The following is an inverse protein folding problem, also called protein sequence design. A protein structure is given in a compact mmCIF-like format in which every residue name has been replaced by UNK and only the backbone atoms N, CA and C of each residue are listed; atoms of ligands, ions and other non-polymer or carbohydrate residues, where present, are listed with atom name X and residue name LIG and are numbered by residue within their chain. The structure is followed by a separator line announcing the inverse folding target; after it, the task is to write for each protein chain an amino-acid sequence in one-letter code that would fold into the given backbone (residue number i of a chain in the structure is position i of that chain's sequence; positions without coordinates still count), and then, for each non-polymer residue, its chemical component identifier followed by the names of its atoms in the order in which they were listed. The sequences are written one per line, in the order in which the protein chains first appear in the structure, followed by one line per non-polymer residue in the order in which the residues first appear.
data_IF_693320715819
#
_entry.id   IF_693320715819
#
_cell.length_a   1.000
_cell.length_b   1.000
_cell.length_c   1.000
_cell.angle_alpha   90.00
_cell.angle_beta   90.00
_cell.angle_gamma   90.00
#
_symmetry.space_group_name_H-M   'P 1'
#
loop_
_entity.id
_entity.type
_entity.pdbx_description
1 polymer ?
#
# COMPACT_ATOMS: atom_id res chain seq x y z
N UNK A 1 1.07 23.12 22.93
CA UNK A 1 1.29 23.08 23.84
C UNK A 1 2.56 23.24 24.19
N UNK A 2 3.41 23.55 25.74
CA UNK A 2 4.84 24.15 25.40
C UNK A 2 5.53 22.13 25.62
N UNK A 3 6.36 22.26 25.40
CA UNK A 3 7.03 20.58 25.41
C UNK A 3 7.32 20.53 26.76
N UNK A 4 7.50 19.60 27.78
CA UNK A 4 8.01 19.48 29.00
C UNK A 4 9.46 19.31 29.00
N UNK A 5 10.10 20.37 29.71
CA UNK A 5 11.44 19.98 29.30
C UNK A 5 12.51 18.27 30.51
N UNK A 6 12.06 17.49 29.69
CA UNK A 6 12.57 16.20 29.79
C UNK A 6 14.19 15.99 30.22
N UNK A 7 14.73 15.42 31.10
CA UNK A 7 16.49 15.10 31.51
C UNK A 7 16.46 13.71 30.45
N UNK A 8 17.42 14.29 29.40
CA UNK A 8 18.25 13.36 28.42
C UNK A 8 19.02 12.79 29.15
N UNK A 9 19.51 11.32 29.01
CA UNK A 9 20.47 10.54 29.12
C UNK A 9 21.35 11.27 28.64
N UNK A 10 22.86 10.98 29.05
CA UNK A 10 24.03 11.04 28.35
C UNK A 10 24.12 10.56 26.93
N UNK A 11 24.93 11.35 25.95
CA UNK A 11 24.76 10.41 24.72
C UNK A 11 25.47 8.97 24.63
N UNK A 12 26.24 8.66 25.78
CA UNK A 12 27.11 7.49 25.77
C UNK A 12 26.62 6.59 27.13
N UNK A 13 25.49 7.14 27.25
CA UNK A 13 24.78 5.91 28.50
C UNK A 13 24.47 4.61 27.83
N UNK A 14 24.64 3.53 28.14
CA UNK A 14 24.15 2.27 27.47
C UNK A 14 23.21 1.90 28.61
N UNK A 15 22.24 1.29 27.89
CA UNK A 15 20.99 0.93 28.23
C UNK A 15 20.80 -0.77 28.46
N UNK A 16 20.63 -1.37 29.41
CA UNK A 16 20.78 -2.85 30.09
C UNK A 16 19.12 -3.69 29.94
N UNK A 17 19.01 -4.65 29.93
CA UNK A 17 18.14 -5.80 30.57
C UNK A 17 17.58 -5.02 31.96
N UNK A 18 16.86 -5.46 32.08
CA UNK A 18 15.92 -4.95 33.49
C UNK A 18 15.84 -3.34 33.76
N UNK A 19 16.64 -2.27 33.15
CA UNK A 19 16.15 -1.30 33.13
C UNK A 19 15.04 -0.63 32.94
N UNK A 20 14.68 0.06 34.04
CA UNK A 20 12.88 0.41 34.11
C UNK A 20 13.66 2.40 33.55
N UNK A 21 12.61 2.62 32.92
CA UNK A 21 13.11 3.97 31.76
C UNK A 21 11.47 4.49 31.51
N UNK A 22 11.67 5.76 31.01
CA UNK A 22 10.36 6.36 30.49
C UNK A 22 10.46 6.43 29.00
N UNK A 23 9.63 5.96 27.75
CA UNK A 23 9.87 6.14 26.79
C UNK A 23 8.68 7.42 26.15
N UNK A 24 9.32 7.97 25.59
CA UNK A 24 8.56 9.24 24.57
C UNK A 24 8.41 9.00 24.04
N UNK A 25 6.57 9.82 23.40
CA UNK A 25 5.65 9.70 22.63
C UNK A 25 6.02 10.12 21.47
N UNK A 26 5.70 9.39 20.05
CA UNK A 26 5.97 10.47 19.01
C UNK A 26 5.21 11.45 18.87
N UNK A 27 4.45 12.26 19.51
CA UNK A 27 3.93 13.66 19.98
C UNK A 27 4.84 14.53 20.21
N UNK A 28 6.23 13.75 21.16
CA UNK A 28 7.32 14.27 22.02
C UNK A 28 6.78 14.85 23.11
N UNK A 29 5.33 14.71 23.90
CA UNK A 29 4.88 16.17 24.64
C UNK A 29 4.75 14.62 25.63
N UNK A 30 4.19 13.48 25.35
CA UNK A 30 3.91 12.31 26.98
C UNK A 30 4.88 11.73 27.05
N UNK A 31 5.13 11.04 27.76
CA UNK A 31 5.92 9.91 28.45
C UNK A 31 5.25 8.86 29.25
N UNK A 32 5.61 7.41 29.07
CA UNK A 32 5.17 6.41 29.50
C UNK A 32 6.21 5.67 30.15
N UNK A 33 5.95 5.06 31.25
CA UNK A 33 6.76 3.58 31.78
C UNK A 33 6.77 2.30 31.57
N UNK A 34 8.36 2.30 30.79
CA UNK A 34 8.37 0.88 30.76
C UNK A 34 9.63 0.42 31.07
N UNK A 35 10.07 -1.09 30.61
CA UNK A 35 10.74 -2.21 31.89
C UNK A 35 11.81 -2.70 30.31
N UNK A 36 12.96 -2.48 30.17
CA UNK A 36 13.81 -3.03 29.31
C UNK A 36 13.58 -4.80 29.13
N UNK A 37 13.01 -5.11 28.54
CA UNK A 37 13.19 -6.95 28.45
C UNK A 37 13.74 -7.66 27.65
N UNK A 38 14.55 -7.21 26.42
CA UNK A 38 15.49 -7.65 26.07
C UNK A 38 16.35 -6.54 25.34
N UNK A 39 17.30 -6.97 24.95
CA UNK A 39 18.94 -6.53 23.94
C UNK A 39 19.18 -6.65 23.15
N UNK A 40 19.31 -6.28 21.89
CA UNK A 40 19.40 -7.12 20.89
C UNK A 40 20.83 -6.57 20.27
N UNK A 41 21.49 -6.97 19.30
CA UNK A 41 22.83 -5.82 18.77
C UNK A 41 22.28 -4.55 18.47
N UNK A 42 20.85 -4.77 17.61
CA UNK A 42 20.28 -3.58 16.92
C UNK A 42 19.21 -3.38 17.37
N UNK A 43 18.26 -3.69 18.58
CA UNK A 43 17.18 -3.49 18.77
C UNK A 43 16.41 -3.76 20.16
N UNK A 44 16.17 -3.13 20.91
CA UNK A 44 15.83 -2.16 22.41
C UNK A 44 13.88 -3.05 22.13
N UNK A 45 13.64 -4.25 23.29
CA UNK A 45 12.44 -4.66 23.47
C UNK A 45 12.00 -4.20 24.67
N UNK A 46 11.07 -3.58 25.10
CA UNK A 46 10.33 -2.91 26.09
C UNK A 46 9.07 -2.93 26.30
N UNK A 47 8.85 -3.50 27.91
CA UNK A 47 7.23 -3.93 28.25
C UNK A 47 6.53 -2.85 29.08
N UNK A 48 5.43 -2.02 28.71
CA UNK A 48 4.72 -1.10 29.25
C UNK A 48 4.76 -1.28 30.60
N UNK A 49 4.47 -0.49 31.12
CA UNK A 49 3.91 -0.83 33.07
C UNK A 49 2.55 -0.65 33.02
N UNK A 50 1.94 -0.27 32.10
CA UNK A 50 0.29 0.01 32.42
C UNK A 50 -0.46 -0.99 31.89
N UNK A 51 -0.31 -1.27 30.36
CA UNK A 51 -1.00 -2.34 29.41
C UNK A 51 -0.09 -3.48 29.22
N UNK A 52 0.95 -3.68 29.67
CA UNK A 52 1.89 -5.08 29.55
C UNK A 52 2.06 -4.81 28.41
N UNK A 53 1.79 -4.23 27.11
CA UNK A 53 2.64 -4.23 25.87
C UNK A 53 3.70 -4.50 25.68
N UNK A 54 4.55 -5.01 24.91
CA UNK A 54 5.54 -5.22 24.52
C UNK A 54 5.62 -4.43 22.82
N UNK A 55 7.01 -3.56 23.21
CA UNK A 55 6.93 -2.69 21.61
C UNK A 55 8.78 -2.80 21.81
N UNK A 56 8.75 -2.51 20.15
CA UNK A 56 10.36 -2.65 19.74
C UNK A 56 10.96 -1.51 19.00
N UNK A 57 11.97 -0.99 19.40
CA UNK A 57 13.17 0.03 19.55
C UNK A 57 14.23 -0.13 18.65
N UNK A 58 14.45 0.74 17.63
CA UNK A 58 15.68 0.46 16.73
C UNK A 58 17.07 1.46 17.53
N UNK A 59 16.36 2.00 18.39
CA UNK A 59 17.71 3.14 19.17
C UNK A 59 16.76 3.64 20.08
N UNK A 60 17.82 4.20 20.96
CA UNK A 60 17.89 4.79 22.81
C UNK A 60 17.61 6.11 22.58
N UNK A 61 16.91 6.74 21.42
CA UNK A 61 16.68 8.59 21.09
C UNK A 61 15.22 8.95 21.86
N UNK A 62 14.66 7.56 22.11
CA UNK A 62 12.93 8.07 23.30
C UNK A 62 13.35 7.76 24.79
N UNK A 63 14.51 7.33 24.81
CA UNK A 63 14.21 6.43 26.04
C UNK A 63 14.76 7.62 27.18
N UNK A 64 14.57 7.75 28.02
CA UNK A 64 14.46 8.77 28.91
C UNK A 64 15.19 7.65 30.44
N UNK A 65 15.92 8.26 31.53
CA UNK A 65 16.12 7.66 32.61
C UNK A 65 15.14 7.96 33.39
N UNK A 66 14.80 7.59 34.57
CA UNK A 66 13.70 7.55 35.83
C UNK A 66 14.94 7.96 36.85
N UNK A 67 15.28 9.86 36.28
CA UNK A 67 15.11 11.05 37.16
C UNK A 67 14.17 11.26 37.83
N UNK A 68 14.54 12.02 39.26
CA UNK A 68 13.42 12.96 40.18
C UNK A 68 12.45 14.33 38.88
N UNK A 69 12.97 14.48 38.37
CA UNK A 69 12.73 15.14 36.93
C UNK A 69 11.59 14.77 36.25
N UNK A 70 12.10 13.69 35.62
CA UNK A 70 11.33 12.57 34.52
C UNK A 70 10.19 12.04 35.50
N UNK A 71 10.15 11.55 36.31
CA UNK A 71 9.60 11.12 37.43
C UNK A 71 8.34 11.96 37.65
N UNK A 72 8.16 13.55 38.25
CA UNK A 72 7.59 14.11 38.37
C UNK A 72 6.58 14.89 37.32
N UNK A 73 7.23 14.95 35.83
CA UNK A 73 6.44 15.06 34.72
C UNK A 73 5.79 13.84 34.64
N UNK A 74 5.72 12.96 34.69
CA UNK A 74 5.29 11.28 34.33
C UNK A 74 4.29 11.32 35.89
N UNK A 75 4.32 11.54 36.60
CA UNK A 75 2.90 11.47 37.83
C UNK A 75 2.16 12.62 36.82
N UNK A 76 2.65 13.93 36.81
CA UNK A 76 1.56 14.88 36.51
C UNK A 76 0.83 14.56 35.37
N UNK A 77 1.20 14.16 34.46
CA UNK A 77 0.79 13.68 33.11
C UNK A 77 0.16 12.56 33.70
N UNK A 78 -0.04 11.28 34.33
CA UNK A 78 -0.66 10.28 35.28
C UNK A 78 -1.21 10.98 35.77
N UNK A 79 -1.88 12.26 36.43
CA UNK A 79 -2.75 12.79 37.33
C UNK A 79 -3.70 13.10 35.91
N UNK A 80 -3.21 13.51 35.04
CA UNK A 80 -4.36 14.61 34.11
C UNK A 80 -5.38 13.43 33.46
N UNK A 81 -4.55 12.03 32.98
CA UNK A 81 -5.15 10.87 32.16
C UNK A 81 -6.15 10.50 33.09
N UNK A 82 -6.14 10.64 34.25
CA UNK A 82 -7.01 9.90 35.38
C UNK A 82 -8.07 10.98 35.27
N UNK A 83 -7.85 12.34 35.42
CA UNK A 83 -8.90 13.58 35.81
C UNK A 83 -9.49 13.65 34.37
N UNK A 84 -9.42 13.15 33.41
CA UNK A 84 -10.19 13.47 32.01
C UNK A 84 -9.95 12.17 30.97
N UNK A 85 -11.41 10.77 31.48
CA UNK A 85 -10.62 9.60 31.00
C UNK A 85 -12.23 9.66 29.55
N UNK A 86 -12.99 10.39 29.67
CA UNK A 86 -13.67 10.79 28.77
C UNK A 86 -12.94 11.24 27.37
N UNK A 87 -11.68 11.80 27.57
CA UNK A 87 -11.60 12.57 26.46
C UNK A 87 -10.02 11.51 25.61
N UNK A 88 -9.38 10.78 26.74
CA UNK A 88 -8.20 10.48 26.16
C UNK A 88 -8.79 8.96 25.56
N UNK A 89 -9.93 8.16 25.62
CA UNK A 89 -10.56 7.47 24.78
C UNK A 89 -10.84 7.66 23.07
N UNK A 90 -10.88 9.12 23.08
CA UNK A 90 -11.08 9.30 21.47
C UNK A 90 -9.98 9.40 20.83
N UNK A 91 -8.81 10.06 21.37
CA UNK A 91 -7.24 10.34 20.97
C UNK A 91 -6.81 8.77 20.80
N UNK A 92 -6.99 8.06 21.91
CA UNK A 92 -6.18 6.66 21.49
C UNK A 92 -6.78 5.99 20.97
N UNK A 93 -8.15 6.41 20.55
CA UNK A 93 -8.38 5.04 19.29
C UNK A 93 -8.53 5.38 17.91
N UNK A 94 -7.76 7.02 17.66
CA UNK A 94 -7.24 7.53 16.40
C UNK A 94 -5.62 6.75 16.57
N UNK A 95 -5.00 6.52 17.17
CA UNK A 95 -3.70 6.53 17.08
C UNK A 95 -3.18 5.16 17.33
N UNK A 96 -4.16 4.04 17.50
CA UNK A 96 -4.01 2.45 17.43
C UNK A 96 -4.15 1.31 16.33
N UNK A 97 -5.16 2.48 15.32
CA UNK A 97 -5.72 2.44 14.35
C UNK A 97 -4.46 2.66 13.39
N UNK A 98 -3.68 3.60 13.40
CA UNK A 98 -2.68 3.90 12.38
C UNK A 98 -0.83 3.06 12.93
N UNK A 99 -0.93 2.50 13.90
CA UNK A 99 0.11 1.77 14.59
C UNK A 99 0.04 -0.08 14.37
N UNK A 100 -1.07 -0.30 14.33
CA UNK A 100 -1.02 -2.02 14.57
C UNK A 100 -1.45 -2.10 12.48
N UNK A 101 -1.21 -1.89 12.00
CA UNK A 101 -1.11 -1.74 10.43
C UNK A 101 0.35 -1.96 9.25
N UNK A 102 0.85 -1.56 9.80
CA UNK A 102 1.76 -1.77 9.18
C UNK A 102 2.88 -3.11 9.38
N UNK A 103 2.73 -3.77 8.34
CA UNK A 103 3.47 -5.24 8.32
C UNK A 103 4.87 -5.14 8.69
N UNK A 104 5.39 -5.18 9.15
CA UNK A 104 7.13 -5.30 9.44
C UNK A 104 7.02 -7.02 8.37
N UNK A 105 7.69 -6.64 6.95
CA UNK A 105 7.80 -7.31 6.38
C UNK A 105 9.25 -7.85 5.87
N UNK A 106 9.85 -8.93 6.52
CA UNK A 106 10.77 -9.85 6.19
C UNK A 106 11.62 -10.59 6.95
N UNK A 107 12.08 -11.80 6.74
CA UNK A 107 13.21 -12.64 7.16
C UNK A 107 12.80 -13.39 8.56
N UNK A 108 12.51 -15.04 8.24
CA UNK A 108 12.93 -16.20 9.32
C UNK A 108 12.17 -17.27 8.35
N UNK A 109 13.39 -17.87 7.94
CA UNK A 109 13.42 -19.06 7.52
C UNK A 109 14.76 -20.10 7.46
N UNK A 110 15.51 -20.10 8.29
CA UNK A 110 17.09 -20.94 8.83
C UNK A 110 17.24 -21.61 9.96
N UNK A 111 17.85 -22.37 10.59
CA UNK A 111 18.21 -22.72 12.13
C UNK A 111 17.51 -23.25 13.03
N UNK A 112 17.23 -24.37 12.45
CA UNK A 112 16.52 -25.45 13.95
C UNK A 112 17.47 -26.71 13.71
N UNK A 113 18.64 -26.58 14.72
CA UNK A 113 19.38 -27.82 15.48
C UNK A 113 19.48 -27.42 16.63
N UNK A 114 18.74 -28.03 17.68
CA UNK A 114 19.33 -29.26 19.08
C UNK A 114 19.55 -28.13 20.07
N UNK A 115 19.16 -28.39 21.14
CA UNK A 115 19.52 -29.49 22.17
C UNK A 115 18.47 -29.56 23.28
N UNK A 116 18.92 -30.83 23.82
CA UNK A 116 17.93 -31.14 25.13
C UNK A 116 17.83 -30.72 26.29
N UNK A 117 16.32 -31.30 26.88
CA UNK A 117 16.28 -32.17 28.45
C UNK A 117 15.67 -30.88 29.30
N UNK A 118 14.77 -31.12 29.97
CA UNK A 118 14.48 -32.21 31.66
C UNK A 118 13.15 -32.26 31.83
N UNK A 119 13.37 -33.65 32.52
CA UNK A 119 12.85 -33.71 34.08
C UNK A 119 10.98 -33.57 33.99
N UNK A 120 10.04 -34.66 33.63
CA UNK A 120 9.25 -35.21 35.06
C UNK A 120 8.95 -36.08 34.86
N UNK A 121 9.38 -37.01 35.90
CA UNK A 121 8.60 -38.40 36.12
C UNK A 121 7.42 -38.35 36.97
N UNK A 122 6.39 -39.12 36.47
CA UNK A 122 5.99 -40.07 37.52
C UNK A 122 5.33 -41.48 37.19
N UNK A 123 6.01 -42.76 37.61
CA UNK A 123 5.01 -43.74 37.79
C UNK A 123 3.86 -44.38 37.26
N UNK A 124 4.30 -45.78 36.45
CA UNK A 124 3.98 -46.56 36.81
C UNK A 124 2.82 -47.64 36.55
N UNK A 125 3.32 -48.48 35.94
CA UNK A 125 2.19 -49.61 35.83
C UNK A 125 2.80 -50.89 34.60
N UNK A 126 3.44 -51.88 35.17
CA UNK A 126 3.24 -53.18 34.72
C UNK A 126 2.70 -53.16 33.77
N UNK A 127 3.34 -54.78 32.87
CA UNK A 127 3.22 -55.71 32.39
C UNK A 127 4.48 -56.45 32.09
N UNK A 128 4.81 -58.11 32.46
CA UNK A 128 6.23 -58.48 32.31
C UNK A 128 6.04 -59.50 31.16
N UNK A 129 7.11 -59.88 30.39
CA UNK A 129 7.43 -61.43 30.30
C UNK A 129 7.41 -61.35 28.33
N UNK A 130 8.91 -61.66 28.20
CA UNK A 130 9.99 -62.57 28.18
C UNK A 130 10.98 -62.63 27.53
N UNK A 131 12.55 -62.97 28.03
CA UNK A 131 13.54 -63.11 27.42
C UNK A 131 13.46 -64.65 26.37
N UNK A 132 14.65 -64.89 25.75
CA UNK A 132 16.15 -64.88 25.82
C UNK A 132 16.81 -64.80 24.26
N UNK A 133 18.35 -64.55 24.29
CA UNK A 133 19.32 -64.90 23.76
C UNK A 133 19.68 -64.67 22.26
N UNK A 134 20.90 -64.35 21.88
CA UNK A 134 21.77 -64.46 21.45
C UNK A 134 22.48 -65.84 20.27
N UNK A 135 23.57 -65.47 19.78
CA UNK A 135 24.93 -64.47 19.49
C UNK A 135 25.32 -64.75 17.85
N UNK A 136 26.39 -64.12 17.48
CA UNK A 136 27.60 -64.08 16.83
C UNK A 136 27.24 -63.50 16.06
N UNK A 137 28.87 -62.98 15.52
CA UNK A 137 30.09 -62.83 14.84
C UNK A 137 29.88 -62.38 13.28
N UNK A 138 30.58 -62.11 12.30
CA UNK A 138 32.32 -61.52 12.13
C UNK A 138 32.32 -60.44 11.11
N UNK A 139 33.86 -60.01 11.26
CA UNK A 139 34.58 -59.58 10.39
C UNK A 139 34.11 -58.42 9.26
N UNK A 140 35.21 -57.76 8.73
CA UNK A 140 36.78 -57.37 9.06
C UNK A 140 37.15 -57.22 7.61
N UNK A 141 37.79 -55.77 7.07
CA UNK A 141 38.85 -55.28 6.37
C UNK A 141 37.73 -54.93 4.82
N UNK A 142 37.90 -53.59 3.78
CA UNK A 142 39.35 -53.92 3.87
C UNK A 142 39.37 -52.43 2.77
N UNK A 143 40.92 -51.36 3.11
CA UNK A 143 41.35 -50.50 2.26
C UNK A 143 41.88 -50.63 0.95
N UNK A 144 40.90 -49.54 0.08
CA UNK A 144 42.18 -49.43 -1.05
C UNK A 144 41.96 -47.95 -1.46
N UNK A 145 42.82 -46.77 -1.19
CA UNK A 145 43.47 -45.70 -2.20
C UNK A 145 43.79 -45.85 -3.53
N UNK A 146 43.35 -45.22 -4.09
CA UNK A 146 43.87 -44.59 -5.50
C UNK A 146 43.69 -43.51 -5.83
N UNK A 147 44.79 -42.57 -6.04
CA UNK A 147 44.76 -41.03 -6.15
C UNK A 147 45.23 -41.26 -7.47
N UNK A 148 44.83 -40.38 -8.62
CA UNK A 148 45.46 -39.80 -9.78
C UNK A 148 44.50 -38.53 -10.34
N UNK A 149 45.76 -37.94 -10.30
CA UNK A 149 45.43 -35.91 -10.72
C UNK A 149 45.78 -36.48 -12.46
N UNK A 150 44.56 -35.56 -13.27
CA UNK A 150 45.27 -34.90 -14.58
C UNK A 150 44.56 -33.92 -15.11
N UNK A 151 44.11 -32.97 -15.22
CA UNK A 151 44.32 -31.98 -16.11
C UNK A 151 45.05 -31.79 -17.62
N UNK A 152 44.79 -31.03 -18.99
CA UNK A 152 44.24 -30.33 -19.17
C UNK A 152 44.42 -30.50 -21.01
N UNK A 153 43.36 -30.46 -21.79
CA UNK A 153 43.63 -29.72 -22.98
C UNK A 153 42.19 -29.25 -23.62
N UNK A 154 42.54 -27.94 -24.21
CA UNK A 154 42.32 -27.16 -25.67
C UNK A 154 42.84 -27.53 -26.82
N UNK A 155 42.04 -27.51 -27.89
CA UNK A 155 41.86 -27.09 -29.20
C UNK A 155 40.57 -27.38 -30.13
N UNK A 156 39.96 -26.23 -30.92
CA UNK A 156 40.02 -25.81 -31.88
C UNK A 156 39.15 -26.74 -33.10
N UNK A 157 38.26 -26.06 -33.67
CA UNK A 157 38.05 -25.41 -34.64
C UNK A 157 37.79 -26.61 -35.97
N UNK A 158 36.85 -26.10 -36.95
CA UNK A 158 36.05 -26.34 -38.39
C UNK A 158 35.37 -28.07 -38.75
N UNK A 159 34.42 -26.57 -39.17
CA UNK A 159 33.59 -27.12 -41.08
C UNK A 159 33.07 -28.59 -41.12
N UNK A 160 32.37 -28.57 -42.02
CA UNK A 160 31.50 -28.13 -42.83
C UNK A 160 30.45 -28.64 -42.96
N UNK A 161 29.45 -28.26 -43.53
CA UNK A 161 28.23 -28.76 -44.38
C UNK A 161 26.76 -28.67 -43.82
N UNK A 162 26.14 -27.40 -45.14
CA UNK A 162 26.01 -27.02 -46.31
C UNK A 162 24.29 -27.91 -46.70
N UNK A 163 23.18 -26.98 -46.60
CA UNK A 163 21.80 -27.10 -47.33
C UNK A 163 21.32 -25.89 -46.98
N UNK A 164 20.80 -25.13 -48.16
CA UNK A 164 19.95 -24.99 -49.28
C UNK A 164 18.74 -25.66 -49.21
N UNK A 165 17.94 -24.72 -49.00
CA UNK A 165 17.10 -23.57 -49.83
C UNK A 165 15.83 -23.23 -48.74
N UNK A 166 15.37 -22.00 -48.84
CA UNK A 166 14.85 -20.89 -50.19
C UNK A 166 13.60 -20.12 -49.54
N UNK A 167 13.64 -19.10 -49.93
CA UNK A 167 12.14 -18.10 -50.12
C UNK A 167 11.47 -17.61 -49.09
N UNK A 168 11.56 -16.68 -48.43
CA UNK A 168 10.91 -15.43 -48.54
C UNK A 168 11.23 -13.89 -48.20
N UNK A 169 10.93 -13.02 -49.47
CA UNK A 169 11.58 -11.63 -49.30
C UNK A 169 9.96 -11.17 -48.83
N UNK A 170 10.30 -10.17 -48.22
CA UNK A 170 9.48 -9.00 -47.61
C UNK A 170 10.28 -8.09 -47.25
N UNK A 171 11.03 -6.89 -47.67
CA UNK A 171 11.96 -5.70 -47.65
C UNK A 171 10.33 -4.52 -47.98
N UNK A 172 10.88 -3.42 -46.84
CA UNK A 172 10.27 -2.06 -47.13
C UNK A 172 10.24 -1.46 -45.65
N UNK A 173 11.45 -0.83 -45.15
CA UNK A 173 11.90 0.38 -45.10
C UNK A 173 10.98 1.36 -44.85
N UNK A 174 11.35 2.81 -44.17
CA UNK A 174 10.44 3.87 -44.16
C UNK A 174 10.01 4.21 -42.63
N UNK A 175 9.97 4.87 -41.55
CA UNK A 175 10.92 5.85 -42.16
C UNK A 175 11.25 6.54 -40.42
N UNK A 176 12.19 7.01 -39.88
CA UNK A 176 12.43 7.87 -38.65
C UNK A 176 11.93 9.54 -38.87
N UNK A 177 10.84 9.17 -37.71
CA UNK A 177 9.74 10.99 -37.67
C UNK A 177 10.01 11.07 -36.12
N UNK A 178 10.82 11.98 -35.82
CA UNK A 178 11.17 12.60 -34.78
C UNK A 178 9.97 13.88 -35.10
N UNK A 179 9.22 13.97 -33.96
CA UNK A 179 8.07 14.83 -33.25
C UNK A 179 8.91 16.02 -32.35
N UNK A 180 9.58 16.87 -32.69
CA UNK A 180 10.05 17.91 -32.04
C UNK A 180 9.03 19.31 -31.65
N UNK A 181 8.03 19.10 -30.90
CA UNK A 181 7.20 19.96 -30.72
C UNK A 181 7.51 21.39 -30.21
N UNK A 182 8.44 22.34 -30.70
CA UNK A 182 8.44 23.65 -30.05
C UNK A 182 7.46 24.67 -31.11
N UNK A 183 6.51 25.37 -30.52
CA UNK A 183 5.18 25.71 -30.89
C UNK A 183 5.99 27.20 -29.66
N UNK A 184 6.73 28.17 -29.68
CA UNK A 184 6.82 29.05 -29.65
C UNK A 184 5.72 30.14 -30.10
N UNK A 185 4.56 30.36 -30.09
CA UNK A 185 3.77 31.55 -30.16
C UNK A 185 3.56 32.91 -29.40
N UNK A 186 4.38 33.59 -29.47
CA UNK A 186 4.43 34.88 -28.83
C UNK A 186 2.93 35.73 -29.12
N UNK A 187 1.73 36.09 -28.62
CA UNK A 187 0.74 37.02 -28.86
C UNK A 187 1.24 38.73 -28.72
N UNK A 188 1.55 39.38 -29.13
CA UNK A 188 1.40 40.94 -28.97
C UNK A 188 -0.41 41.67 -29.42
N UNK A 189 -0.60 42.24 -28.07
CA UNK A 189 -1.71 43.02 -28.19
C UNK A 189 -1.26 43.71 -27.03
N UNK A 190 -0.79 45.22 -26.80
CA UNK A 190 -1.52 46.46 -27.76
C UNK A 190 -2.46 47.23 -26.39
N UNK A 191 -2.04 48.41 -25.74
CA UNK A 191 -2.75 49.32 -25.60
C UNK A 191 -3.85 49.12 -24.48
N UNK A 192 -3.97 49.78 -23.27
CA UNK A 192 -4.58 51.28 -23.39
C UNK A 192 -3.95 51.70 -21.96
N UNK A 193 -3.77 52.99 -21.95
CA UNK A 193 -3.83 54.24 -21.30
C UNK A 193 -3.97 53.99 -19.76
N UNK A 194 -3.63 53.93 -18.64
CA UNK A 194 -4.00 55.36 -17.78
C UNK A 194 -2.72 56.58 -17.29
N UNK A 195 -3.52 57.74 -17.36
CA UNK A 195 -2.56 58.65 -16.93
C UNK A 195 -2.69 59.18 -15.26
N UNK A 196 -1.69 59.06 -15.05
CA UNK A 196 -1.56 59.79 -13.57
C UNK A 196 -0.39 61.04 -13.54
N UNK A 197 -1.13 62.31 -13.95
CA UNK A 197 -0.83 63.53 -13.63
C UNK A 197 -0.64 63.78 -12.04
N UNK A 198 0.81 63.95 -12.07
CA UNK A 198 1.89 64.23 -10.82
C UNK A 198 1.43 65.28 -9.63
N UNK A 199 2.04 65.50 -8.79
CA UNK A 199 1.97 66.73 -7.91
C UNK A 199 4.06 66.06 -7.06
N UNK A 200 4.77 67.47 -7.43
CA UNK A 200 5.97 67.39 -6.71
C UNK A 200 5.75 68.50 -6.04
N UNK A 201 6.03 68.19 -4.02
CA UNK A 201 6.36 69.45 -3.63
C UNK A 201 7.31 68.77 -2.34
N UNK A 202 8.44 69.18 -3.01
CA UNK A 202 9.76 69.59 -1.52
C UNK A 202 9.61 69.70 -0.66
N UNK A 203 9.64 69.19 0.60
CA UNK A 203 9.73 70.35 1.76
C UNK A 203 10.85 69.56 2.83
N UNK A 204 11.92 69.96 2.44
CA UNK A 204 12.83 69.51 3.96
C UNK A 204 12.20 70.45 4.93
N UNK A 205 12.32 69.87 6.16
CA UNK A 205 12.52 70.07 7.22
C UNK A 205 12.95 69.15 8.66
N UNK A 206 13.98 70.06 9.05
CA UNK A 206 15.08 69.15 10.47
C UNK A 206 14.08 69.39 11.50
N UNK A 207 14.52 68.20 12.57
CA UNK A 207 14.59 68.34 13.80
C UNK A 207 13.70 67.87 15.05
N UNK A 208 13.74 66.66 15.92
CA UNK A 208 13.69 66.56 16.92
C UNK A 208 12.43 66.74 17.57
N UNK A 209 11.76 65.58 18.30
CA UNK A 209 11.43 65.50 19.37
C UNK A 209 11.36 63.67 19.77
N UNK A 210 12.23 63.17 20.91
CA UNK A 210 11.95 61.85 21.48
C UNK A 210 10.48 61.92 22.34
N UNK A 211 9.57 61.15 21.42
CA UNK A 211 8.24 60.53 21.84
C UNK A 211 8.32 58.90 21.76
N UNK A 212 8.55 58.86 22.60
CA UNK A 212 8.42 56.84 22.82
C UNK A 212 6.47 56.92 22.71
N UNK A 213 6.14 57.04 21.39
CA UNK A 213 4.56 56.09 21.31
C UNK A 213 4.77 54.76 21.30
N UNK A 214 4.37 54.50 22.51
CA UNK A 214 3.82 52.82 22.78
C UNK A 214 3.34 52.35 21.47
N UNK A 215 3.75 51.73 20.64
CA UNK A 215 3.39 50.85 19.52
C UNK A 215 2.11 50.14 19.73
N UNK A 216 0.92 50.26 19.78
CA UNK A 216 0.42 49.10 19.86
C UNK A 216 0.28 47.89 18.84
N UNK A 217 0.65 47.03 19.38
CA UNK A 217 0.37 45.84 18.69
C UNK A 217 -0.51 45.71 17.62
N UNK A 218 -0.40 45.65 16.22
CA UNK A 218 -1.41 45.76 15.21
C UNK A 218 -1.86 44.57 15.32
N UNK A 219 -3.07 43.67 15.81
CA UNK A 219 -3.97 42.68 15.61
C UNK A 219 -3.90 42.47 14.21
N UNK A 220 -2.93 41.51 13.24
CA UNK A 220 -3.11 40.90 12.23
C UNK A 220 -4.35 40.25 11.93
N UNK A 221 -5.69 41.43 11.36
CA UNK A 221 -6.99 40.30 11.13
C UNK A 221 -6.74 39.33 10.15
N UNK A 222 -6.32 37.83 10.28
CA UNK A 222 -6.57 37.27 9.20
C UNK A 222 -7.09 37.70 8.43
N UNK A 223 -7.11 37.90 7.01
CA UNK A 223 -7.80 37.98 5.74
C UNK A 223 -8.74 36.79 6.00
N UNK A 224 -10.14 37.19 5.30
CA UNK A 224 -10.81 35.81 5.22
C UNK A 224 -10.59 34.95 4.34
N UNK A 225 -10.66 33.83 4.56
CA UNK A 225 -10.15 32.64 3.24
C UNK A 225 -11.39 32.67 2.50
N UNK A 226 -11.79 33.39 2.18
CA UNK A 226 -13.15 33.24 1.15
C UNK A 226 -12.85 34.75 0.73
N UNK A 227 -12.39 35.05 -0.44
CA UNK A 227 -12.39 36.34 -1.36
C UNK A 227 -13.51 36.62 -2.14
N UNK A 228 -14.22 37.37 -0.90
CA UNK A 228 -15.42 37.59 -1.78
C UNK A 228 -15.67 38.38 -2.98
N UNK A 229 -14.86 39.59 -3.38
CA UNK A 229 -14.28 39.75 -4.15
C UNK A 229 -14.08 39.49 -5.43
N UNK A 230 -13.07 38.62 -5.40
CA UNK A 230 -13.20 37.40 -6.56
C UNK A 230 -14.37 36.94 -6.97
N UNK A 231 -15.05 36.40 -5.96
CA UNK A 231 -16.18 35.87 -6.20
C UNK A 231 -17.54 36.40 -6.72
N UNK A 232 -17.82 37.54 -6.50
CA UNK A 232 -18.41 38.86 -6.89
C UNK A 232 -17.83 39.38 -8.61
N UNK A 233 -17.12 39.62 -8.75
CA UNK A 233 -15.96 39.83 -10.00
C UNK A 233 -16.65 38.83 -11.04
N UNK A 234 -16.20 37.10 -10.23
CA UNK A 234 -16.24 35.92 -11.35
C UNK A 234 -17.65 36.07 -11.90
N UNK A 235 -18.82 36.08 -11.15
CA UNK A 235 -20.19 36.23 -11.20
C UNK A 235 -20.40 37.16 -11.99
N UNK A 236 -20.03 38.23 -11.87
CA UNK A 236 -19.99 39.72 -12.82
C UNK A 236 -19.62 39.56 -13.83
N UNK A 237 -18.63 38.82 -14.42
CA UNK A 237 -17.49 38.46 -15.76
C UNK A 237 -18.50 37.26 -16.45
N UNK A 238 -19.16 36.33 -15.16
CA UNK A 238 -20.09 34.87 -16.36
C UNK A 238 -21.59 35.48 -16.57
N UNK A 239 -21.60 37.31 -16.26
CA UNK A 239 -23.18 38.41 -16.67
C UNK A 239 -23.91 37.98 -15.68
N UNK A 240 -23.60 37.72 -14.29
CA UNK A 240 -24.63 37.10 -13.13
C UNK A 240 -24.51 38.70 -12.72
N UNK A 241 -25.86 39.79 -13.00
CA UNK A 241 -26.51 41.00 -12.56
C UNK A 241 -27.19 41.26 -11.72
N UNK A 242 -27.68 40.34 -11.66
CA UNK A 242 -29.12 40.25 -10.20
C UNK A 242 -29.10 39.33 -9.24
N UNK A 243 -29.61 39.96 -7.85
CA UNK A 243 -29.38 39.75 -6.79
C UNK A 243 -29.67 38.16 -6.74
N UNK A 244 -30.95 37.58 -6.98
CA UNK A 244 -31.24 36.11 -7.03
C UNK A 244 -31.00 35.84 -7.94
N UNK A 245 -30.01 35.54 -9.14
CA UNK A 245 -29.29 34.84 -9.50
C UNK A 245 -28.52 34.60 -8.92
N UNK A 246 -27.13 35.84 -8.56
CA UNK A 246 -26.04 35.81 -7.89
C UNK A 246 -26.25 35.03 -6.32
N UNK A 247 -27.19 34.54 -5.71
CA UNK A 247 -27.71 34.03 -5.12
C UNK A 247 -27.67 32.37 -5.34
N UNK A 248 -28.49 32.05 -6.39
CA UNK A 248 -28.60 30.86 -6.97
C UNK A 248 -27.14 30.33 -7.60
N UNK A 249 -26.27 31.14 -7.76
CA UNK A 249 -24.76 30.85 -7.92
C UNK A 249 -23.91 30.34 -6.89
N UNK A 250 -24.36 31.02 -5.75
CA UNK A 250 -23.58 30.84 -4.59
C UNK A 250 -23.72 29.55 -4.16
N UNK A 251 -25.31 29.35 -3.87
CA UNK A 251 -25.43 28.07 -3.63
C UNK A 251 -25.18 26.97 -4.49
N UNK A 252 -24.94 27.03 -5.37
CA UNK A 252 -24.45 26.21 -6.61
C UNK A 252 -23.03 25.87 -6.11
N UNK A 253 -22.07 26.85 -6.20
CA UNK A 253 -21.11 26.67 -5.40
C UNK A 253 -20.79 26.56 -3.88
N UNK A 254 -21.38 26.51 -3.17
CA UNK A 254 -21.74 25.54 -1.59
C UNK A 254 -22.04 23.97 -2.17
N UNK A 255 -22.94 23.91 -2.68
CA UNK A 255 -22.94 22.80 -2.73
C UNK A 255 -22.26 21.68 -3.59
N UNK A 256 -21.76 22.31 -4.30
CA UNK A 256 -19.84 21.67 -5.06
C UNK A 256 -19.25 21.61 -3.93
N UNK A 257 -18.74 22.55 -3.40
CA UNK A 257 -18.04 22.21 -2.50
C UNK A 257 -18.03 21.25 -1.28
N UNK A 258 -19.42 21.03 -0.94
CA UNK A 258 -19.76 20.57 -0.27
C UNK A 258 -19.77 19.05 -0.74
N UNK A 259 -20.21 18.76 -1.74
CA UNK A 259 -19.98 17.23 -2.73
C UNK A 259 -18.50 17.18 -2.29
N UNK A 260 -17.71 18.39 -2.87
CA UNK A 260 -16.04 17.80 -3.17
C UNK A 260 -15.04 17.21 -1.12
N UNK A 261 -16.17 17.73 -0.63
CA UNK A 261 -15.92 17.68 0.86
C UNK A 261 -15.80 16.59 1.42
N UNK A 262 -16.99 15.71 0.77
CA UNK A 262 -17.86 14.85 1.41
C UNK A 262 -16.86 13.49 0.65
N UNK A 263 -16.66 13.88 -0.99
CA UNK A 263 -15.31 12.74 -1.47
C UNK A 263 -14.51 12.74 -0.93
N UNK A 264 -14.00 13.98 -0.27
CA UNK A 264 -12.53 13.91 0.43
C UNK A 264 -13.03 13.73 1.72
N UNK A 265 -13.40 13.83 2.45
CA UNK A 265 -14.18 13.01 3.07
C UNK A 265 -14.23 11.49 3.33
N UNK A 266 -14.81 10.94 2.66
CA UNK A 266 -15.20 9.66 2.25
C UNK A 266 -13.74 8.94 1.83
N UNK A 267 -13.15 9.74 0.60
CA UNK A 267 -11.41 8.83 0.47
C UNK A 267 -10.62 9.11 1.59
N UNK A 268 -10.57 9.87 2.97
CA UNK A 268 -9.86 9.60 4.02
C UNK A 268 -10.62 8.56 5.17
N UNK A 269 -11.91 8.30 5.15
CA UNK A 269 -12.10 7.24 5.60
C UNK A 269 -13.03 6.14 5.22
N UNK A 270 -12.07 5.64 4.05
CA UNK A 270 -12.68 4.69 3.37
C UNK A 270 -13.30 3.08 3.88
N UNK A 271 -12.54 2.76 4.66
CA UNK A 271 -13.00 1.93 5.77
C UNK A 271 -14.24 1.83 7.05
N UNK A 272 -14.87 3.32 6.76
CA UNK A 272 -15.91 3.36 7.33
C UNK A 272 -16.77 3.60 6.50
N UNK A 273 -16.69 4.28 4.66
CA UNK A 273 -16.82 3.94 3.90
C UNK A 273 -16.67 4.01 2.58
N UNK A 274 -16.84 2.33 2.64
CA UNK A 274 -16.03 1.26 1.36
C UNK A 274 -17.10 1.81 -0.27
N UNK A 275 -16.25 1.85 -0.88
CA UNK A 275 -17.01 2.13 -2.20
C UNK A 275 -17.45 1.13 -2.82
N UNK A 276 -17.00 0.16 -2.45
CA UNK A 276 -17.52 -1.23 -3.15
C UNK A 276 -17.57 -2.34 -1.81
N UNK A 277 -18.30 -3.61 -2.06
CA UNK A 277 -17.86 -4.83 -1.24
C UNK A 277 -16.94 -5.80 -2.08
N UNK A 278 -16.10 -6.58 -0.62
CA UNK A 278 -15.32 -7.46 -1.20
C UNK A 278 -16.34 -8.76 -0.68
N UNK A 279 -16.73 -9.52 -1.30
CA UNK A 279 -17.29 -10.69 -1.81
C UNK A 279 -16.82 -12.08 -1.01
N UNK A 280 -16.76 -13.31 -0.91
CA UNK A 280 -16.24 -14.66 -0.77
C UNK A 280 -16.08 -14.61 0.89
N UNK A 281 -16.91 -14.47 1.43
CA UNK A 281 -17.02 -14.39 3.13
C UNK A 281 -15.86 -13.92 3.69
N UNK A 282 -14.87 -12.92 3.37
CA UNK A 282 -13.71 -12.33 4.01
C UNK A 282 -13.50 -12.24 5.31
N UNK A 283 -12.92 -12.13 6.35
CA UNK A 283 -12.72 -11.65 7.43
C UNK A 283 -12.92 -10.17 7.40
N UNK A 284 -13.48 -9.49 8.56
CA UNK A 284 -14.39 -8.05 8.81
C UNK A 284 -12.98 -7.38 8.55
N UNK A 285 -11.72 -7.58 9.52
CA UNK A 285 -10.71 -7.46 10.41
C UNK A 285 -9.63 -7.32 8.88
N UNK A 286 -9.60 -8.35 7.90
CA UNK A 286 -8.66 -8.18 6.81
C UNK A 286 -9.29 -7.69 5.79
N UNK A 287 -10.77 -7.28 5.35
CA UNK A 287 -11.55 -6.17 4.73
C UNK A 287 -10.81 -4.77 5.16
N UNK A 288 -11.18 -4.73 6.12
CA UNK A 288 -10.53 -3.37 7.23
C UNK A 288 -8.89 -2.81 6.96
N UNK A 289 -7.74 -3.54 6.66
CA UNK A 289 -6.77 -3.77 6.29
C UNK A 289 -6.64 -3.21 5.32
N UNK A 290 -7.37 -4.05 4.28
CA UNK A 290 -7.55 -3.74 2.47
C UNK A 290 -7.80 -2.31 2.24
N UNK A 291 -8.44 -1.43 3.33
CA UNK A 291 -9.21 -0.34 2.47
C UNK A 291 -7.87 0.77 3.16
N UNK A 292 -7.59 0.32 3.72
CA UNK A 292 -6.41 1.31 4.46
C UNK A 292 -5.35 1.21 3.96
N UNK A 293 -5.02 -0.23 3.47
CA UNK A 293 -3.37 -0.19 2.60
C UNK A 293 -3.67 0.55 1.28
N UNK A 294 -4.93 0.38 0.62
CA UNK A 294 -5.31 1.08 -0.40
C UNK A 294 -4.96 2.30 -0.33
N UNK A 295 -5.96 2.90 0.92
CA UNK A 295 -5.80 4.58 1.02
C UNK A 295 -4.01 5.01 1.17
N UNK A 296 -3.63 4.15 1.80
CA UNK A 296 -2.51 4.41 2.23
C UNK A 296 -0.91 4.61 0.94
N UNK A 297 -1.32 3.30 0.48
CA UNK A 297 -0.54 3.55 -0.99
C UNK A 297 -1.04 4.59 -1.92
N UNK A 298 -2.14 5.09 -1.79
CA UNK A 298 -2.71 6.16 -2.77
C UNK A 298 -2.44 7.18 -2.55
N UNK A 299 -2.51 7.48 -1.27
CA UNK A 299 -1.40 8.78 -0.66
C UNK A 299 -0.24 8.82 -1.09
N UNK A 300 0.84 7.50 -0.43
CA UNK A 300 2.13 7.71 -0.93
C UNK A 300 2.09 8.15 -2.27
N UNK A 301 1.67 7.78 -3.12
CA UNK A 301 1.76 7.92 -5.12
C UNK A 301 0.76 9.32 -4.78
N UNK A 302 0.18 9.69 -4.37
CA UNK A 302 -0.50 10.87 -5.29
C UNK A 302 -1.11 11.85 -4.07
N UNK A 303 -1.16 12.02 -3.23
CA UNK A 303 -1.14 12.88 -1.47
C UNK A 303 -2.99 12.64 -1.65
N UNK A 304 -3.39 13.80 -1.66
CA UNK A 304 -5.47 13.79 -1.55
C UNK A 304 -5.69 13.65 -3.02
N UNK A 305 -5.11 13.82 -3.82
CA UNK A 305 -5.76 13.71 -5.25
C UNK A 305 -7.05 13.04 -5.34
N UNK A 306 -8.29 13.24 -5.97
CA UNK A 306 -9.32 12.36 -5.92
C UNK A 306 -8.89 11.43 -7.39
N UNK A 307 -7.79 11.76 -8.28
CA UNK A 307 -8.00 11.19 -9.70
C UNK A 307 -6.13 11.92 -10.32
N UNK A 308 -5.67 10.94 -11.07
CA UNK A 308 -4.51 12.01 -11.69
C UNK A 308 -4.33 11.50 -13.52
N UNK A 309 -3.67 11.73 -13.85
CA UNK A 309 -3.55 11.61 -15.60
C UNK A 309 -3.32 9.85 -15.54
N UNK A 310 -3.63 8.71 -16.05
CA UNK A 310 -3.92 7.54 -16.47
C UNK A 310 -2.29 7.19 -16.51
N UNK A 311 -1.68 8.06 -17.50
CA UNK A 311 0.04 8.11 -17.68
C UNK A 311 0.58 8.06 -16.82
N UNK A 312 0.28 9.51 -15.89
CA UNK A 312 0.84 9.47 -14.50
C UNK A 312 1.10 8.15 -13.44
N UNK A 313 0.00 8.07 -13.49
CA UNK A 313 -0.56 6.81 -12.32
C UNK A 313 0.32 5.56 -13.00
N UNK A 314 0.37 5.40 -14.19
CA UNK A 314 1.44 3.85 -14.69
C UNK A 314 2.79 4.11 -14.64
N UNK A 315 3.27 5.23 -14.23
CA UNK A 315 4.30 5.95 -14.56
C UNK A 315 5.15 5.86 -12.75
N UNK A 316 4.30 6.28 -11.81
CA UNK A 316 4.68 6.36 -10.38
C UNK A 316 4.50 4.47 -10.11
N UNK A 317 3.64 4.00 -10.39
CA UNK A 317 2.92 2.91 -10.05
C UNK A 317 4.30 1.66 -10.22
N UNK A 318 4.54 1.57 -11.59
CA UNK A 318 5.34 0.35 -11.69
C UNK A 318 6.01 0.63 -11.32
N UNK A 319 7.60 1.40 -10.47
CA UNK A 319 8.05 0.49 -10.19
C UNK A 319 7.57 -0.19 -8.47
N UNK A 320 7.07 0.32 -8.29
CA UNK A 320 6.08 -0.70 -7.10
C UNK A 320 5.93 -2.33 -7.32
N UNK A 321 4.63 -1.65 -7.90
CA UNK A 321 4.48 -3.17 -8.26
C UNK A 321 4.91 -4.09 -9.42
N UNK A 322 6.06 -3.72 -10.11
CA UNK A 322 7.23 -4.49 -10.44
C UNK A 322 7.44 -5.79 -10.26
N UNK A 323 8.09 -7.02 -10.56
CA UNK A 323 8.16 -8.16 -9.46
C UNK A 323 10.07 -7.40 -9.74
N UNK A 324 10.93 -8.19 -8.86
CA UNK A 324 12.33 -8.54 -8.31
C UNK A 324 13.20 -8.53 -9.66
N UNK A 325 12.68 -9.35 -10.85
CA UNK A 325 13.63 -9.65 -12.02
C UNK A 325 12.71 -9.48 -13.22
N UNK A 326 11.26 -8.64 -13.00
CA UNK A 326 10.38 -8.25 -14.26
C UNK A 326 10.99 -6.96 -14.93
N UNK A 327 11.25 -6.50 -16.36
CA UNK A 327 11.84 -5.19 -16.81
C UNK A 327 10.82 -4.54 -16.66
N UNK A 328 10.99 -3.59 -16.52
CA UNK A 328 9.92 -2.25 -15.94
C UNK A 328 8.89 -2.15 -16.99
N UNK A 329 9.30 -1.99 -18.38
CA UNK A 329 8.78 -1.80 -19.58
C UNK A 329 7.89 -3.00 -20.04
N UNK A 330 7.96 -4.28 -19.28
CA UNK A 330 6.97 -5.14 -19.61
C UNK A 330 5.74 -4.83 -18.37
N UNK A 331 6.34 -5.02 -16.84
CA UNK A 331 5.80 -4.04 -15.77
C UNK A 331 4.56 -2.82 -16.42
N UNK A 332 4.74 -2.01 -16.70
CA UNK A 332 4.73 -1.05 -17.62
C UNK A 332 3.33 -1.26 -19.07
N UNK A 333 3.92 -2.38 -19.59
CA UNK A 333 2.57 -3.01 -20.56
C UNK A 333 1.85 -3.54 -19.87
N UNK A 334 2.19 -4.56 -18.34
CA UNK A 334 0.80 -4.82 -17.80
C UNK A 334 -0.26 -3.63 -17.56
N UNK A 335 0.54 -2.72 -16.73
CA UNK A 335 -0.52 -2.02 -16.47
C UNK A 335 -1.16 -0.75 -17.28
N UNK A 336 -0.81 -0.70 -18.68
CA UNK A 336 -1.07 0.07 -19.82
C UNK A 336 -2.36 -1.01 -20.15
N UNK A 337 -2.34 -2.22 -19.74
CA UNK A 337 -3.19 -3.25 -20.71
C UNK A 337 -4.36 -3.29 -19.64
N UNK A 338 -4.60 -2.72 -18.63
CA UNK A 338 -5.03 -3.26 -17.45
C UNK A 338 -5.90 -1.84 -17.62
N UNK A 339 -5.21 -0.64 -17.45
CA UNK A 339 -6.07 0.74 -17.16
C UNK A 339 -6.02 1.75 -18.33
N UNK A 340 -5.68 1.19 -19.40
CA UNK A 340 -6.07 1.54 -21.02
C UNK A 340 -5.64 3.02 -20.99
N UNK A 341 -4.89 3.84 -20.74
CA UNK A 341 -4.15 5.21 -21.10
C UNK A 341 -4.73 5.70 -22.34
N UNK A 342 -5.24 5.00 -23.23
CA UNK A 342 -5.44 5.61 -24.89
C UNK A 342 -6.87 5.94 -24.66
N UNK A 343 -7.48 5.38 -23.72
CA UNK A 343 -9.35 5.25 -23.72
C UNK A 343 -9.54 6.09 -22.39
N UNK A 344 -8.53 5.69 -21.35
CA UNK A 344 -9.03 6.98 -19.65
C UNK A 344 -8.05 7.60 -19.84
N UNK A 345 -8.52 8.65 -19.48
CA UNK A 345 -7.42 9.95 -19.58
C UNK A 345 -6.69 10.18 -18.14
N UNK A 346 -8.06 9.78 -17.17
CA UNK A 346 -7.61 9.92 -15.73
C UNK A 346 -7.98 8.55 -14.69
N UNK A 347 -7.45 8.18 -13.71
CA UNK A 347 -7.39 7.14 -12.94
C UNK A 347 -7.94 7.43 -11.38
N UNK A 348 -8.58 7.21 -11.06
CA UNK A 348 -9.27 7.53 -9.81
C UNK A 348 -8.74 6.72 -8.74
N UNK A 349 -9.42 7.16 -7.00
CA UNK A 349 -8.91 6.13 -6.39
C UNK A 349 -9.64 4.93 -6.16
N UNK A 350 -10.85 5.18 -6.92
CA UNK A 350 -12.13 4.15 -6.76
C UNK A 350 -11.28 3.01 -8.22
N UNK A 351 -10.84 3.02 -9.03
CA UNK A 351 -10.29 2.21 -10.23
C UNK A 351 -9.01 1.39 -9.46
N UNK A 352 -8.11 2.43 -8.94
CA UNK A 352 -7.16 2.00 -7.69
C UNK A 352 -7.50 1.14 -7.12
N UNK A 353 -8.28 1.08 -6.34
CA UNK A 353 -9.17 0.23 -5.62
C UNK A 353 -9.55 -1.07 -6.28
N UNK A 354 -10.47 -0.48 -6.55
CA UNK A 354 -10.75 -1.88 -7.74
C UNK A 354 -9.99 -2.93 -8.54
N UNK A 355 -8.95 -2.63 -9.03
CA UNK A 355 -7.68 -3.18 -9.03
C UNK A 355 -7.00 -4.01 -8.03
N UNK A 356 -6.68 -3.47 -7.09
CA UNK A 356 -6.30 -4.13 -6.20
C UNK A 356 -7.31 -4.93 -5.43
N UNK A 357 -8.39 -5.11 -5.41
CA UNK A 357 -9.07 -5.62 -5.26
C UNK A 357 -9.21 -7.23 -5.92
N UNK A 358 -9.50 -7.08 -7.35
CA UNK A 358 -9.57 -7.95 -8.64
C UNK A 358 -7.78 -8.67 -7.93
N UNK A 359 -6.90 -8.00 -8.24
CA UNK A 359 -5.49 -8.42 -8.78
C UNK A 359 -4.68 -8.44 -6.80
N UNK A 360 -4.72 -7.56 -6.13
CA UNK A 360 -3.93 -7.36 -4.58
C UNK A 360 -3.51 -8.36 -4.21
N UNK A 361 -2.44 -8.59 -3.41
CA UNK A 361 -1.78 -7.63 -2.51
C UNK A 361 -0.96 -6.77 -4.00
N UNK A 362 -0.40 -5.63 -3.62
CA UNK A 362 0.47 -4.57 -4.75
C UNK A 362 1.50 -5.28 -4.96
N UNK A 363 2.26 -5.99 -4.34
CA UNK A 363 3.48 -6.60 -4.43
C UNK A 363 3.81 -8.15 -5.23
N UNK A 364 2.56 -8.17 -5.52
CA UNK A 364 2.19 -9.45 -5.94
C UNK A 364 0.95 -9.67 -7.23
N UNK A 365 0.34 -8.58 -7.26
CA UNK A 365 -0.79 -7.90 -8.59
C UNK A 365 -0.32 -8.51 -9.68
N UNK A 366 1.11 -8.43 -9.89
CA UNK A 366 1.50 -8.32 -11.28
C UNK A 366 1.29 -9.88 -11.85
N UNK A 367 2.12 -10.49 -11.31
CA UNK A 367 1.87 -12.02 -10.96
C UNK A 367 0.44 -12.86 -10.75
N UNK A 368 -0.13 -12.17 -10.17
CA UNK A 368 -1.41 -12.82 -10.53
C UNK A 368 -2.25 -12.37 -11.49
N UNK A 369 -2.09 -11.08 -12.16
CA UNK A 369 -2.81 -10.90 -13.46
C UNK A 369 -1.38 -11.79 -14.23
N UNK A 370 -0.33 -12.40 -14.56
CA UNK A 370 0.22 -13.19 -14.80
C UNK A 370 -0.43 -14.88 -14.91
N UNK A 371 -1.06 -14.66 -13.33
CA UNK A 371 -1.61 -16.36 -14.05
C UNK A 371 -2.77 -16.13 -14.28
N UNK A 372 -3.54 -15.36 -14.30
CA UNK A 372 -4.80 -14.96 -15.18
C UNK A 372 -4.71 -15.16 -17.06
N UNK A 373 -3.95 -13.99 -17.44
CA UNK A 373 -3.39 -14.44 -18.79
C UNK A 373 -2.64 -15.42 -19.13
N UNK A 374 -2.48 -16.29 -18.46
CA UNK A 374 -1.97 -17.92 -18.99
C UNK A 374 -3.15 -18.76 -18.56
N UNK A 375 -4.29 -18.54 -18.50
CA UNK A 375 -5.01 -19.46 -18.58
C UNK A 375 -5.73 -19.35 -19.79
N UNK A 376 -6.28 -20.77 -20.62
CA UNK A 376 -7.08 -21.06 -21.40
C UNK A 376 -7.84 -20.14 -22.41
N UNK A 377 -7.48 -19.42 -23.43
CA UNK A 377 -8.44 -18.72 -23.62
C UNK A 377 -10.18 -19.07 -23.62
N UNK A 378 -10.45 -20.21 -24.20
CA UNK A 378 -11.27 -20.59 -23.78
C UNK A 378 -12.02 -20.28 -22.44
N UNK A 379 -11.66 -20.15 -21.12
CA UNK A 379 -11.98 -19.66 -20.11
C UNK A 379 -11.44 -18.56 -19.89
N UNK A 380 -10.86 -17.74 -20.21
CA UNK A 380 -10.48 -16.53 -20.30
C UNK A 380 -11.96 -15.31 -20.67
N UNK A 381 -12.07 -16.28 -21.54
CA UNK A 381 -13.28 -15.50 -22.17
C UNK A 381 -14.45 -15.76 -21.95
N UNK A 382 -14.93 -16.69 -21.16
CA UNK A 382 -16.00 -16.96 -20.24
C UNK A 382 -16.00 -16.26 -18.97
N UNK A 383 -14.56 -15.53 -18.47
CA UNK A 383 -14.72 -15.07 -17.45
C UNK A 383 -15.44 -13.53 -17.53
N UNK A 384 -16.26 -13.08 -16.62
CA UNK A 384 -17.12 -12.30 -16.78
C UNK A 384 -16.76 -11.01 -15.16
N UNK A 385 -15.98 -10.24 -15.19
CA UNK A 385 -16.30 -9.34 -14.12
C UNK A 385 -16.76 -7.98 -14.51
N UNK A 386 -16.72 -7.37 -12.93
CA UNK A 386 -17.39 -6.58 -12.94
C UNK A 386 -16.66 -5.04 -13.64
N UNK A 387 -17.33 -4.47 -14.35
CA UNK A 387 -16.69 -3.11 -14.85
C UNK A 387 -16.46 -2.04 -13.76
N UNK A 388 -15.69 -1.05 -13.90
CA UNK A 388 -15.08 -0.78 -12.60
C UNK A 388 -15.72 0.75 -12.67
N UNK A 389 -16.29 1.24 -11.65
CA UNK A 389 -17.38 2.31 -11.81
C UNK A 389 -16.45 3.56 -12.05
N UNK A 390 -17.28 4.10 -13.13
CA UNK A 390 -16.67 5.25 -13.59
C UNK A 390 -16.61 6.03 -12.63
N UNK A 391 -17.47 7.34 -12.27
CA UNK A 391 -17.15 8.44 -11.36
C UNK A 391 -18.06 8.71 -10.16
N UNK A 392 -19.43 7.45 -9.73
CA UNK A 392 -20.34 7.75 -8.55
C UNK A 392 -20.09 7.32 -7.53
N UNK A 393 -19.52 7.31 -6.37
CA UNK A 393 -20.01 6.82 -5.03
C UNK A 393 -21.39 6.06 -5.06
N UNK A 394 -22.04 6.84 -5.56
CA UNK A 394 -23.66 6.24 -5.63
C UNK A 394 -23.78 5.31 -6.21
N UNK A 395 -24.58 4.47 -5.92
CA UNK A 395 -25.10 2.52 -5.82
C UNK A 395 -23.83 1.75 -6.09
N UNK A 396 -23.04 1.82 -5.95
CA UNK A 396 -21.63 1.21 -5.70
C UNK A 396 -21.97 0.07 -5.11
N UNK A 397 -22.46 0.30 -3.46
CA UNK A 397 -22.30 -0.62 -1.96
C UNK A 397 -22.64 -2.19 -2.70
N UNK A 398 -23.45 -2.97 -3.61
CA UNK A 398 -23.52 -3.85 -4.21
C UNK A 398 -22.86 -4.34 -4.71
N UNK A 399 -21.81 -3.75 -5.42
CA UNK A 399 -20.99 -4.65 -6.34
C UNK A 399 -19.94 -5.04 -5.55
N UNK A 400 -19.69 -6.36 -5.85
CA UNK A 400 -18.04 -6.95 -5.63
C UNK A 400 -16.76 -7.13 -6.15
N UNK A 401 -15.79 -6.23 -6.11
CA UNK A 401 -14.97 -6.02 -7.13
C UNK A 401 -14.19 -7.11 -6.99
N UNK A 402 -13.69 -7.81 -6.69
CA UNK A 402 -12.64 -8.73 -6.11
C UNK A 402 -13.62 -10.49 -6.31
N UNK A 403 -14.48 -10.06 -7.12
CA UNK A 403 -15.43 -11.17 -7.86
C UNK A 403 -14.98 -11.66 -9.20
N UNK A 404 -15.07 -12.81 -9.64
CA UNK A 404 -15.31 -13.16 -11.15
C UNK A 404 -16.29 -13.99 -10.73
N UNK A 405 -17.34 -14.64 -12.23
CA UNK A 405 -18.33 -14.97 -12.49
C UNK A 405 -17.99 -15.98 -13.83
N UNK A 406 -18.32 -17.22 -13.49
CA UNK A 406 -17.72 -18.23 -14.66
C UNK A 406 -19.17 -18.24 -15.65
N UNK A 407 -18.97 -17.65 -17.09
CA UNK A 407 -20.32 -18.07 -17.56
C UNK A 407 -20.55 -19.29 -18.13
N UNK A 408 -20.79 -19.67 -17.63
CA UNK A 408 -21.14 -21.67 -18.56
C UNK A 408 -22.71 -21.46 -19.23
N UNK A 409 -22.54 -22.77 -20.14
CA UNK A 409 -23.21 -22.82 -21.30
C UNK A 409 -24.51 -22.48 -20.69
N UNK A 410 -25.89 -22.33 -21.61
CA UNK A 410 -27.10 -21.91 -21.35
C UNK A 410 -27.84 -22.95 -20.50
N UNK A 411 -27.83 -22.50 -19.23
CA UNK A 411 -28.62 -23.53 -18.41
C UNK A 411 -27.82 -23.72 -17.35
N UNK A 412 -26.75 -23.63 -16.97
CA UNK A 412 -25.67 -23.62 -15.59
C UNK A 412 -25.74 -22.78 -14.92
N UNK A 413 -25.79 -22.87 -13.81
CA UNK A 413 -25.82 -21.73 -12.25
C UNK A 413 -24.18 -20.96 -12.95
N UNK A 414 -24.31 -19.93 -12.46
CA UNK A 414 -22.93 -18.75 -12.55
C UNK A 414 -22.57 -19.49 -11.50
N UNK A 415 -20.66 -19.11 -11.62
CA UNK A 415 -20.40 -19.83 -10.98
C UNK A 415 -19.37 -18.75 -10.32
N UNK A 416 -19.55 -18.07 -9.05
CA UNK A 416 -18.72 -17.39 -8.63
C UNK A 416 -17.13 -17.54 -7.70
N UNK A 417 -16.05 -17.27 -8.68
CA UNK A 417 -14.94 -16.63 -7.92
C UNK A 417 -14.32 -15.35 -7.01
N UNK A 418 -13.78 -15.45 -6.37
CA UNK A 418 -13.10 -14.36 -5.42
C UNK A 418 -11.86 -14.77 -5.60
N UNK A 419 -10.96 -13.51 -5.62
CA UNK A 419 -9.82 -12.73 -5.34
C UNK A 419 -9.64 -12.67 -3.67
N UNK A 420 -8.66 -13.04 -2.81
CA UNK A 420 -8.77 -12.56 -1.32
C UNK A 420 -7.37 -11.28 -1.45
N UNK A 421 -7.85 -10.20 -1.81
CA UNK A 421 -6.83 -8.97 -1.93
C UNK A 421 -5.60 -9.11 -0.77
N UNK A 422 -5.31 -9.27 0.15
CA UNK A 422 -4.67 -9.42 1.00
C UNK A 422 -3.68 -10.70 1.07
N UNK A 423 -3.97 -12.22 0.43
CA UNK A 423 -2.91 -12.78 0.44
C UNK A 423 -2.46 -13.09 -0.92
N UNK A 424 -1.33 -13.13 -0.72
CA UNK A 424 -0.26 -12.96 -2.16
C UNK A 424 -0.24 -14.57 -2.67
N UNK A 425 0.95 -14.28 -3.80
CA UNK A 425 0.66 -15.66 -4.62
C UNK A 425 1.38 -17.03 -4.09
N UNK A 426 1.80 -16.78 -2.93
CA UNK A 426 2.67 -18.11 -2.20
C UNK A 426 1.30 -19.00 -0.95
N UNK A 427 0.50 -18.03 -0.92
CA UNK A 427 -1.18 -18.82 -0.40
C UNK A 427 -2.16 -18.72 -1.46
N UNK A 428 -3.20 -19.35 -0.70
CA UNK A 428 -4.33 -19.70 -1.73
C UNK A 428 -4.95 -18.62 -1.46
N UNK A 429 -4.92 -17.72 -3.13
CA UNK A 429 -5.38 -16.60 -2.86
C UNK A 429 -7.15 -16.31 -3.58
N UNK A 430 -7.44 -17.66 -4.19
CA UNK A 430 -8.81 -17.42 -4.81
C UNK A 430 -9.95 -18.71 -3.34
N UNK A 431 -10.92 -17.93 -4.01
CA UNK A 431 -12.24 -18.76 -3.00
C UNK A 431 -13.25 -18.91 -3.78
N UNK A 432 -13.93 -19.96 -4.23
CA UNK A 432 -15.32 -19.83 -4.47
C UNK A 432 -16.68 -19.44 -3.99
N UNK A 433 -17.42 -19.55 -4.50
CA UNK A 433 -18.93 -19.93 -3.58
C UNK A 433 -19.00 -20.42 -2.60
N UNK A 434 -18.47 -21.77 -2.40
CA UNK A 434 -18.51 -23.28 -2.06
C UNK A 434 -18.10 -22.60 -0.66
N UNK A 435 -17.05 -21.98 -0.28
CA UNK A 435 -15.34 -21.54 0.25
C UNK A 435 -14.47 -22.53 0.07
N UNK A 436 -14.41 -23.13 -1.16
CA UNK A 436 -12.96 -24.21 -1.52
C UNK A 436 -12.14 -23.12 -1.72
N UNK A 437 -10.87 -23.77 -1.25
CA UNK A 437 -9.62 -22.49 -1.58
C UNK A 437 -8.88 -22.49 -2.68
N UNK A 438 -7.97 -22.11 -3.60
CA UNK A 438 -7.50 -22.46 -4.55
C UNK A 438 -6.03 -21.56 -4.65
N UNK A 439 -4.92 -22.29 -5.18
CA UNK A 439 -3.91 -21.27 -5.20
C UNK A 439 -3.41 -20.79 -5.74
N UNK A 440 -4.08 -21.08 -7.02
CA UNK A 440 -4.02 -20.04 -8.59
C UNK A 440 -4.81 -19.88 -9.21
N UNK A 441 -4.71 -19.07 -10.41
CA UNK A 441 -6.26 -19.55 -11.53
C UNK A 441 -6.42 -20.27 -12.04
N UNK A 442 -5.10 -21.31 -13.19
CA UNK A 442 -5.02 -22.54 -13.07
C UNK A 442 -5.24 -23.80 -12.42
N UNK A 443 -5.41 -23.82 -11.10
CA UNK A 443 -5.89 -24.86 -10.17
C UNK A 443 -7.07 -24.64 -9.87
N UNK A 444 -7.82 -23.53 -10.12
CA UNK A 444 -9.08 -23.16 -10.05
C UNK A 444 -9.53 -23.99 -11.59
N UNK A 445 -9.26 -23.74 -12.47
CA UNK A 445 -9.61 -24.36 -13.57
C UNK A 445 -9.46 -25.37 -13.66
N UNK A 446 -8.33 -26.42 -13.39
CA UNK A 446 -8.22 -27.42 -13.75
C UNK A 446 -9.15 -28.38 -12.91
N UNK A 447 -9.65 -27.67 -11.47
CA UNK A 447 -10.84 -28.68 -10.78
C UNK A 447 -12.25 -28.20 -11.20
N UNK A 448 -12.49 -27.15 -11.97
CA UNK A 448 -13.73 -26.61 -11.91
C UNK A 448 -14.41 -26.33 -13.58
N UNK A 449 -12.92 -27.05 -14.60
CA UNK A 449 -12.99 -27.30 -15.92
C UNK A 449 -13.67 -28.38 -16.40
N UNK A 450 -15.22 -28.80 -15.74
CA UNK A 450 -15.91 -30.30 -15.93
C UNK A 450 -15.59 -30.71 -17.67
N UNK A 451 -15.84 -29.52 -18.55
CA UNK A 451 -16.72 -29.77 -20.21
C UNK A 451 -14.89 -30.33 -20.83
N UNK A 452 -13.65 -30.55 -19.96
CA UNK A 452 -12.29 -31.03 -20.66
C UNK A 452 -12.57 -32.55 -20.80
N UNK A 453 -13.47 -33.70 -20.64
CA UNK A 453 -13.17 -34.71 -20.41
C UNK A 453 -14.71 -35.44 -21.52
N UNK A 454 -15.35 -34.04 -21.72
CA UNK A 454 -16.45 -35.06 -22.63
C UNK A 454 -16.42 -35.40 -23.68
N UNK A 455 -15.60 -34.48 -24.93
CA UNK A 455 -14.97 -34.58 -25.88
C UNK A 455 -14.16 -35.61 -26.53
N UNK A 456 -14.10 -36.74 -25.85
CA UNK A 456 -13.03 -37.80 -26.51
C UNK A 456 -13.74 -38.91 -26.56
N UNK A 457 -14.82 -39.52 -27.05
CA UNK A 457 -15.75 -40.51 -27.79
C UNK A 457 -15.16 -39.93 -28.78
N UNK A 458 -14.31 -40.89 -29.14
CA UNK A 458 -13.99 -41.48 -30.86
C UNK A 458 -15.10 -42.03 -31.39
N UNK A 459 -15.66 -41.42 -32.48
CA UNK A 459 -16.09 -42.28 -33.42
C UNK A 459 -15.70 -42.85 -34.01
N UNK A 460 -16.05 -43.98 -33.46
CA UNK A 460 -15.17 -45.45 -34.24
C UNK A 460 -16.58 -45.85 -34.92
N UNK A 461 -16.14 -44.86 -36.30
CA UNK A 461 -16.70 -45.29 -37.23
C UNK A 461 -17.01 -47.08 -37.94
N UNK A 462 -17.88 -47.83 -37.55
CA UNK A 462 -17.77 -49.27 -38.49
C UNK A 462 -17.78 -48.84 -39.72
N UNK A 463 -17.14 -49.25 -40.28
CA UNK A 463 -17.18 -49.66 -41.89
C UNK A 463 -17.80 -51.05 -42.24
#
# INVERSE_FOLDING_TARGET
METPDFEIPAEDHVFSKGDEIYVKDKNKHDIWEAEIIKVTADKYFCRYTSTKEHKCYPNTKRFLLRTEKNVAIFKEQENKRNENPSQNNEEEKESLTIQELIPETQKLNDENESEENSDSKIDENVNKKSSPKTPKKNQAKSNTKKVTKSKPRKTQKKKDSKYHDENSDGSENDDDNDDDDSDDDSNENEDEHNNNYGTDDDTENTSSADEKEKRKKRIKTKKPIVDNQLIVHNAWQNGIHDVDSFRNFMMENLDSAVAEFEKLYKLNNVSEFPPFKLGGELDPKEIEKFWIQSQYLWKKFFGDLESVPTKEFIKKTVSYFKLPNQLESNARGTLTFIFDPANQEETTFLQFCAFLAMFGPANTAIRKIGHWLKCPPELKDSLLYNDIPDTSYDNVEDIEMNCFSLNLEEGQTEKAVYNIPYVDTDGNYLVDQDGTFYKNWAEYFEKNNQNADVHVEIEEVNE
#
